data_IF_115410075864
#
_entry.id   IF_115410075864
#
_cell.length_a   1.000
_cell.length_b   1.000
_cell.length_c   1.000
_cell.angle_alpha   90.00
_cell.angle_beta   90.00
_cell.angle_gamma   90.00
#
_symmetry.space_group_name_H-M   'P 1'
#
loop_
_entity.id
_entity.type
_entity.pdbx_description
1 polymer ?
#
# COMPACT_ATOMS: atom_id res chain seq x y z
N UNK A 1 -12.44 -1.90 -5.86
CA UNK A 1 -12.17 -2.08 -6.82
C UNK A 1 -11.71 -4.03 -6.81
N UNK A 2 -12.80 -4.74 -7.26
CA UNK A 2 -12.33 -6.51 -7.94
C UNK A 2 -13.65 -6.73 -7.44
N UNK A 3 -13.61 -8.28 -7.92
CA UNK A 3 -14.95 -8.84 -7.75
C UNK A 3 -15.17 -8.79 -6.31
N UNK A 4 -17.02 -9.06 -6.41
CA UNK A 4 -17.66 -8.87 -5.32
C UNK A 4 -17.66 -10.31 -4.36
N UNK A 5 -17.40 -11.44 -5.23
CA UNK A 5 -16.96 -12.51 -4.25
C UNK A 5 -16.19 -13.14 -3.41
N UNK A 6 -15.50 -12.29 -3.32
CA UNK A 6 -14.08 -12.35 -2.72
C UNK A 6 -14.02 -12.15 -1.04
N UNK A 7 -13.31 -12.40 0.11
CA UNK A 7 -13.31 -12.22 1.57
C UNK A 7 -12.61 -10.76 1.32
N UNK A 8 -12.86 -9.67 2.58
CA UNK A 8 -12.71 -8.71 3.26
C UNK A 8 -10.88 -8.74 2.92
N UNK A 9 -10.33 -7.58 2.12
CA UNK A 9 -8.86 -7.79 2.46
C UNK A 9 -8.30 -6.96 3.86
N UNK A 10 -7.58 -7.49 4.07
CA UNK A 10 -6.62 -7.26 5.20
C UNK A 10 -5.79 -6.10 4.66
N UNK A 11 -5.66 -4.66 4.95
CA UNK A 11 -4.68 -3.51 4.54
C UNK A 11 -3.95 -3.11 5.72
N UNK A 12 -2.52 -2.96 5.40
CA UNK A 12 -1.64 -2.41 6.54
C UNK A 12 -0.65 -1.43 5.72
N UNK A 13 0.24 -0.51 6.22
CA UNK A 13 0.72 0.24 5.85
C UNK A 13 2.48 -0.12 6.84
N UNK A 14 3.60 -0.27 6.26
CA UNK A 14 4.55 -0.18 7.14
C UNK A 14 5.63 0.99 6.79
N UNK A 15 5.81 1.48 7.58
CA UNK A 15 7.53 2.98 7.40
C UNK A 15 8.73 2.08 7.86
N UNK A 16 9.53 2.19 7.05
CA UNK A 16 11.03 1.60 7.73
C UNK A 16 12.45 2.81 6.61
N UNK A 17 13.44 2.41 7.54
CA UNK A 17 14.58 2.89 6.74
C UNK A 17 15.13 1.89 6.21
N UNK A 18 15.73 2.16 5.01
CA UNK A 18 16.64 1.55 3.99
C UNK A 18 17.59 1.62 3.28
N UNK A 19 18.60 1.12 2.69
CA UNK A 19 19.98 1.11 2.52
C UNK A 19 19.96 0.82 0.42
N UNK A 20 18.59 -0.23 0.23
CA UNK A 20 18.22 -0.19 -0.87
C UNK A 20 18.15 0.93 -1.68
N UNK A 21 18.18 0.53 -2.97
CA UNK A 21 17.29 1.87 -4.19
C UNK A 21 16.00 1.71 -4.22
N UNK A 22 15.35 2.35 -4.98
CA UNK A 22 14.20 1.81 -5.44
C UNK A 22 14.01 0.48 -6.13
N UNK A 23 14.74 0.23 -6.93
CA UNK A 23 14.50 -0.73 -7.92
C UNK A 23 14.99 -1.90 -6.94
N UNK A 24 15.61 -2.35 -6.71
CA UNK A 24 16.79 -3.40 -5.44
C UNK A 24 14.93 -3.47 -4.27
N UNK A 25 14.14 -2.11 -3.89
CA UNK A 25 13.51 -2.90 -3.01
C UNK A 25 12.04 -3.41 -3.63
N UNK A 26 11.80 -2.75 -4.68
CA UNK A 26 10.87 -3.17 -5.34
C UNK A 26 10.99 -4.62 -6.28
N UNK A 27 12.22 -4.90 -6.32
CA UNK A 27 12.68 -6.54 -6.48
C UNK A 27 12.60 -7.33 -5.10
N UNK A 28 12.71 -6.81 -4.33
CA UNK A 28 12.71 -7.35 -2.91
C UNK A 28 10.74 -7.63 -2.66
N UNK A 29 9.94 -6.13 -2.97
CA UNK A 29 8.65 -6.28 -2.81
C UNK A 29 8.08 -7.53 -3.52
N UNK A 30 8.73 -7.93 -4.83
CA UNK A 30 7.99 -8.76 -5.81
C UNK A 30 8.56 -10.29 -5.24
N UNK A 31 9.34 -10.36 -4.67
CA UNK A 31 10.09 -11.70 -4.21
C UNK A 31 9.08 -12.02 -2.97
N UNK A 32 9.10 -11.36 -2.01
CA UNK A 32 8.00 -11.51 -1.07
C UNK A 32 6.15 -12.18 -1.54
N UNK A 33 5.94 -11.18 -2.71
CA UNK A 33 4.79 -11.96 -3.48
C UNK A 33 4.90 -12.95 -3.56
N UNK A 34 6.06 -13.35 -4.52
CA UNK A 34 6.35 -14.86 -5.36
C UNK A 34 6.39 -15.43 -4.25
N UNK A 35 6.74 -15.40 -2.52
CA UNK A 35 6.98 -16.31 -2.03
C UNK A 35 5.76 -16.52 -1.13
N UNK A 36 5.06 -15.62 -1.29
CA UNK A 36 3.55 -15.85 -0.29
C UNK A 36 2.37 -16.50 -1.81
N UNK A 37 2.80 -16.14 -2.60
CA UNK A 37 2.20 -17.30 -4.18
C UNK A 37 2.09 -18.48 -4.12
N UNK A 38 3.40 -19.34 -3.72
CA UNK A 38 3.62 -20.41 -3.76
C UNK A 38 2.65 -21.10 -2.68
N UNK A 39 1.52 -20.55 -2.08
CA UNK A 39 0.34 -21.01 -1.52
C UNK A 39 -0.86 -21.09 -2.19
N UNK A 40 -0.18 -21.53 -3.50
CA UNK A 40 -1.68 -21.34 -4.48
C UNK A 40 -2.67 -22.22 -4.05
N UNK A 41 -3.59 -22.31 -3.94
CA UNK A 41 -4.63 -23.29 -3.47
C UNK A 41 -5.77 -22.95 -4.73
N UNK A 42 -5.39 -22.22 -5.68
CA UNK A 42 -6.12 -22.08 -7.08
C UNK A 42 -6.05 -21.53 -7.93
N UNK A 43 -6.45 -21.70 -9.44
CA UNK A 43 -5.92 -20.71 -10.62
C UNK A 43 -6.68 -19.84 -10.63
N UNK A 44 -6.33 -18.55 -10.28
CA UNK A 44 -7.41 -17.18 -10.50
C UNK A 44 -7.44 -17.17 -8.93
N UNK A 45 -7.28 -17.60 -8.21
CA UNK A 45 -7.32 -17.69 -6.57
C UNK A 45 -6.96 -16.25 -5.97
N UNK A 46 -7.56 -15.97 -4.91
CA UNK A 46 -7.41 -14.42 -3.87
C UNK A 46 -5.56 -14.33 -3.72
N UNK A 47 -4.83 -13.81 -4.10
CA UNK A 47 -3.55 -12.92 -3.57
C UNK A 47 -3.25 -13.28 -2.31
N UNK A 48 -2.64 -14.00 -1.93
CA UNK A 48 -2.25 -14.09 -0.48
C UNK A 48 -1.73 -12.75 0.09
N UNK A 49 -1.06 -12.35 -0.65
CA UNK A 49 0.01 -10.55 -0.71
C UNK A 49 0.10 -10.47 -1.76
N UNK A 50 0.06 -8.74 -1.18
CA UNK A 50 0.18 -7.70 -2.49
C UNK A 50 0.87 -6.35 -1.73
N UNK A 51 1.94 -5.96 -2.42
CA UNK A 51 3.49 -5.47 -2.01
C UNK A 51 3.72 -3.97 -2.65
N UNK A 52 2.59 -2.85 -2.21
CA UNK A 52 3.05 -1.47 -3.35
C UNK A 52 3.86 -0.82 -2.45
N UNK A 53 5.20 -0.33 -3.29
CA UNK A 53 5.65 0.85 -2.70
C UNK A 53 4.66 2.22 -2.63
N UNK A 54 4.57 2.96 -1.98
CA UNK A 54 3.47 4.06 -1.87
C UNK A 54 4.67 5.00 -1.60
N UNK A 55 5.74 5.47 -1.22
CA UNK A 55 6.75 6.53 -1.09
C UNK A 55 7.84 5.90 -0.81
N UNK A 56 8.91 6.50 -1.60
CA UNK A 56 10.43 6.43 -1.08
C UNK A 56 11.28 8.13 -0.97
N UNK A 57 11.45 8.22 0.47
CA UNK A 57 11.89 9.74 0.80
C UNK A 57 11.16 10.61 -0.01
N UNK A 58 11.55 11.36 -0.30
CA UNK A 58 11.25 12.25 -1.14
C UNK A 58 11.10 12.54 -3.20
N UNK A 59 11.90 11.23 -3.27
CA UNK A 59 11.64 10.90 -4.64
C UNK A 59 10.20 10.91 -5.23
N UNK A 60 10.63 11.64 -6.46
CA UNK A 60 9.66 11.49 -7.53
C UNK A 60 9.91 10.14 -8.69
N UNK A 61 9.28 8.94 -8.88
CA UNK A 61 9.91 8.41 -10.09
C UNK A 61 8.52 8.33 -10.78
N UNK A 62 9.29 8.02 -12.40
CA UNK A 62 7.92 8.26 -13.23
C UNK A 62 8.94 7.01 -13.87
N UNK A 63 8.74 5.90 -14.39
CA UNK A 63 9.67 4.83 -14.68
C UNK A 63 8.61 3.73 -15.22
N UNK A 64 8.92 3.00 -16.25
CA UNK A 64 7.62 1.89 -16.72
C UNK A 64 7.42 0.90 -15.66
N UNK A 65 8.38 0.55 -15.01
CA UNK A 65 8.13 -0.23 -13.70
C UNK A 65 8.30 -0.08 -12.39
N UNK A 66 7.92 1.28 -12.09
CA UNK A 66 7.98 2.31 -10.86
C UNK A 66 7.51 3.49 -11.16
N UNK A 67 5.93 3.72 -10.36
CA UNK A 67 5.92 5.26 -10.50
C UNK A 67 5.35 5.25 -8.67
N UNK A 68 6.50 6.95 -8.47
CA UNK A 68 6.44 7.03 -6.68
C UNK A 68 6.68 8.71 -6.72
N UNK A 69 5.45 9.33 -6.13
CA UNK A 69 4.30 8.17 -5.38
C UNK A 69 3.86 7.55 -5.93
N UNK A 70 2.89 6.49 -5.61
CA UNK A 70 2.37 5.13 -5.89
C UNK A 70 1.11 6.05 -6.36
N UNK A 71 -0.04 5.66 -7.85
CA UNK A 71 -0.89 6.69 -8.16
C UNK A 71 -1.96 6.30 -7.77
N UNK A 72 -2.19 5.65 -7.19
CA UNK A 72 -3.73 5.31 -6.39
C UNK A 72 -3.46 5.76 -5.35
N UNK A 73 -2.18 5.98 -4.07
CA UNK A 73 -1.94 6.59 -3.21
C UNK A 73 -3.04 7.46 -2.36
N UNK A 74 -3.86 9.03 -2.89
CA UNK A 74 -3.70 9.33 -2.51
C UNK A 74 -6.07 8.94 -2.71
N UNK A 75 -6.11 8.25 -3.65
CA UNK A 75 -7.53 7.78 -3.77
C UNK A 75 -8.42 6.72 -3.16
N UNK A 76 -7.37 6.03 -2.28
CA UNK A 76 -7.56 4.98 -1.61
C UNK A 76 -7.38 4.72 0.35
N UNK A 77 -9.03 5.31 0.44
CA UNK A 77 -9.11 4.83 2.27
C UNK A 77 -8.46 3.95 2.70
N UNK A 78 -8.68 2.86 2.30
CA UNK A 78 -7.76 1.65 2.74
C UNK A 78 -5.99 1.91 2.97
N UNK A 79 -5.83 3.07 1.98
CA UNK A 79 -3.99 3.55 2.20
C UNK A 79 -3.79 4.32 3.29
N UNK A 80 -4.71 5.58 2.80
CA UNK A 80 -4.54 6.67 3.63
C UNK A 80 -4.96 6.83 4.86
N UNK A 81 -5.86 6.07 5.70
CA UNK A 81 -6.07 5.85 6.56
C UNK A 81 -5.02 5.30 7.76
N UNK A 82 -3.49 3.95 7.45
CA UNK A 82 -3.72 3.54 7.78
C UNK A 82 -2.15 4.10 7.94
N UNK A 83 -1.99 5.31 6.79
CA UNK A 83 -0.44 5.55 6.37
C UNK A 83 -0.79 6.92 7.44
N UNK A 84 -1.86 7.66 7.64
CA UNK A 84 -1.88 8.75 8.59
C UNK A 84 -1.95 8.35 9.84
N UNK A 85 -2.44 7.30 10.50
CA UNK A 85 -1.91 7.02 11.65
C UNK A 85 -0.33 6.82 11.60
N UNK A 86 0.14 6.32 10.90
CA UNK A 86 2.08 5.86 11.21
C UNK A 86 2.24 7.27 11.24
N UNK A 87 1.73 7.51 9.95
CA UNK A 87 3.26 9.25 9.70
C UNK A 87 1.84 10.21 9.66
N UNK A 88 1.02 11.10 10.82
CA UNK A 88 -0.12 12.09 10.25
C UNK A 88 0.76 13.42 10.09
N UNK A 89 1.85 13.62 10.09
CA UNK A 89 2.22 14.91 9.30
C UNK A 89 3.03 14.91 8.23
N UNK A 90 3.19 13.77 7.46
CA UNK A 90 3.48 13.47 6.20
C UNK A 90 2.74 14.16 5.16
N UNK A 91 3.62 15.01 4.24
CA UNK A 91 3.38 15.77 3.24
C UNK A 91 3.73 14.89 1.83
N UNK A 92 2.51 14.42 1.48
CA UNK A 92 2.11 13.82 0.01
C UNK A 92 2.62 14.81 -0.86
N UNK A 93 4.28 14.89 -1.79
CA UNK A 93 4.61 15.89 -2.55
C UNK A 93 4.17 17.29 -1.94
N UNK A 94 3.14 17.65 -1.47
CA UNK A 94 2.93 19.18 -1.56
C UNK A 94 1.61 19.45 -0.36
N UNK A 95 0.86 18.72 -0.25
CA UNK A 95 -0.34 18.33 0.44
C UNK A 95 -0.34 17.48 1.47
N UNK A 96 -0.28 18.08 2.68
CA UNK A 96 -0.56 17.14 4.19
C UNK A 96 -1.30 16.01 4.17
N UNK A 97 -1.02 15.47 4.35
CA UNK A 97 -2.03 14.12 4.57
C UNK A 97 -3.10 13.96 5.18
N UNK A 98 -3.45 14.83 6.48
CA UNK A 98 -4.60 15.39 6.89
C UNK A 98 -5.49 15.94 6.30
N UNK A 99 -4.94 16.78 5.05
CA UNK A 99 -6.02 17.15 4.28
C UNK A 99 -6.49 16.55 2.86
N UNK A 100 -6.14 15.28 2.94
CA UNK A 100 -7.37 14.13 1.78
C UNK A 100 -8.13 13.81 3.18
N UNK A 101 -9.83 13.98 1.63
CA UNK A 101 -10.72 13.81 2.25
C UNK A 101 -10.43 11.82 2.96
N UNK A 102 -10.22 11.43 1.98
CA UNK A 102 -9.87 9.89 1.98
C UNK A 102 -9.03 9.20 3.39
N UNK A 103 -8.56 9.88 4.03
CA UNK A 103 -7.72 9.83 5.02
C UNK A 103 -8.37 9.99 6.49
N UNK A 104 -9.58 10.33 5.69
CA UNK A 104 -10.77 10.34 7.04
C UNK A 104 -11.87 9.95 6.69
N UNK A 105 -12.24 8.59 5.97
CA UNK A 105 -13.14 8.11 5.07
C UNK A 105 -13.21 6.84 5.21
N UNK A 106 -13.47 6.40 6.39
CA UNK A 106 -13.78 5.10 7.25
C UNK A 106 -15.12 4.35 6.48
N UNK A 107 -15.75 4.67 5.58
CA UNK A 107 -16.79 4.05 4.62
C UNK A 107 -16.25 2.92 3.87
N UNK A 108 -16.41 1.40 4.44
CA UNK A 108 -16.29 0.08 3.91
C UNK A 108 -15.12 -0.44 4.48
N UNK A 109 -14.94 -0.04 5.58
CA UNK A 109 -13.88 -0.03 6.55
C UNK A 109 -13.82 -0.29 7.77
N UNK A 110 -13.27 -1.24 8.39
CA UNK A 110 -13.15 -1.49 9.86
C UNK A 110 -11.73 -1.74 10.27
N UNK A 111 -11.41 -0.92 11.44
CA UNK A 111 -10.32 -1.37 12.28
C UNK A 111 -9.90 -2.96 11.95
N UNK A 112 -9.27 -3.58 12.64
CA UNK A 112 -8.77 -4.70 13.08
C UNK A 112 -8.36 -4.84 14.76
N UNK A 113 -8.96 -4.64 15.59
CA UNK A 113 -8.97 -4.71 17.02
C UNK A 113 -8.63 -6.56 17.21
N UNK A 114 -7.44 -6.51 18.52
CA UNK A 114 -7.41 -7.97 18.77
C UNK A 114 -8.03 -7.98 19.79
N UNK A 115 -9.19 -8.36 19.33
CA UNK A 115 -10.03 -8.55 21.01
C UNK A 115 -9.84 -9.76 21.35
#
# INVERSE_FOLDING_TARGET
MGPQDQPDFINAVAGFETVMTPFELLSFCQQLESMAKRARLRRWGERSLDVDILLYGDMQIAEPQLTVPHVGLCERNFVLIPLRELAPHLTIVETPIADYPQSHDWTGLKLLSND
#
